data_IF_431877424698
#
_entry.id   IF_431877424698
#
_cell.length_a   1.000
_cell.length_b   1.000
_cell.length_c   1.000
_cell.angle_alpha   90.00
_cell.angle_beta   90.00
_cell.angle_gamma   90.00
#
_symmetry.space_group_name_H-M   'P 1'
#
loop_
_entity.id
_entity.type
_entity.pdbx_description
1 polymer ?
#
# COMPACT_ATOMS: atom_id res chain seq x y z
N UNK A 1 -5.94 25.00 8.46
CA UNK A 1 -6.79 24.57 8.84
C UNK A 1 -7.41 23.09 8.54
N UNK A 2 -7.47 22.60 7.38
CA UNK A 2 -7.48 21.26 6.94
C UNK A 2 -6.13 20.37 7.42
N UNK A 3 -5.39 20.69 7.00
CA UNK A 3 -3.72 20.07 7.02
C UNK A 3 -3.43 19.78 8.53
N UNK A 4 -3.85 20.69 9.80
CA UNK A 4 -3.81 19.57 11.05
C UNK A 4 -4.38 18.44 11.71
N UNK A 5 -5.38 18.45 11.42
CA UNK A 5 -6.69 17.40 11.45
C UNK A 5 -6.06 16.04 11.33
N UNK A 6 -5.30 15.94 9.56
CA UNK A 6 -4.45 15.36 9.20
C UNK A 6 -3.27 14.74 9.50
N UNK A 7 -2.84 15.82 10.66
CA UNK A 7 -1.81 15.73 11.25
C UNK A 7 -1.40 15.73 12.71
N UNK A 8 -2.66 14.94 13.28
CA UNK A 8 -2.97 14.98 14.64
C UNK A 8 -2.53 13.30 15.08
N UNK A 9 -1.66 13.37 16.04
CA UNK A 9 -2.06 11.83 16.64
C UNK A 9 -0.42 11.23 15.93
N UNK A 10 0.18 10.19 17.40
CA UNK A 10 1.36 9.66 16.94
C UNK A 10 1.45 9.14 15.67
N UNK A 11 2.02 8.64 14.77
CA UNK A 11 1.99 7.61 13.79
C UNK A 11 2.38 6.50 13.94
N UNK A 12 0.85 5.58 14.11
CA UNK A 12 1.05 4.58 14.18
C UNK A 12 2.06 4.11 12.89
N UNK A 13 2.92 3.03 12.91
CA UNK A 13 3.21 2.19 11.91
C UNK A 13 2.60 1.33 11.03
N UNK A 14 1.30 0.86 11.76
CA UNK A 14 1.01 -0.51 11.01
C UNK A 14 -0.44 0.53 10.06
N UNK A 15 -0.59 1.87 10.94
CA UNK A 15 -1.88 2.51 10.23
C UNK A 15 -1.63 2.91 8.92
N UNK A 16 -0.13 3.61 9.13
CA UNK A 16 0.39 4.07 7.97
C UNK A 16 0.52 3.37 6.65
N UNK A 17 1.13 2.00 7.14
CA UNK A 17 1.42 1.36 6.50
C UNK A 17 0.09 0.65 5.46
N UNK A 18 -0.94 0.76 6.55
CA UNK A 18 -2.24 0.39 5.96
C UNK A 18 -2.75 1.61 5.07
N UNK A 19 -2.61 2.92 5.33
CA UNK A 19 -3.04 4.03 4.55
C UNK A 19 -2.31 4.02 3.24
N UNK A 20 -1.01 3.71 2.77
CA UNK A 20 -0.24 3.51 1.69
C UNK A 20 -0.37 2.29 0.85
N UNK A 21 -0.97 1.34 1.68
CA UNK A 21 -0.89 -0.05 0.90
C UNK A 21 -2.35 0.39 0.04
N UNK A 22 -3.33 1.38 0.96
CA UNK A 22 -4.69 1.09 0.47
C UNK A 22 -4.91 2.34 -0.51
N UNK A 23 -3.96 3.30 -0.73
CA UNK A 23 -4.22 4.40 -1.62
C UNK A 23 -3.50 3.55 -2.69
N UNK A 24 -2.28 2.76 -2.74
CA UNK A 24 -1.57 2.44 -3.72
C UNK A 24 -2.90 0.94 -4.33
N UNK A 25 -3.56 0.70 -3.54
CA UNK A 25 -4.07 -0.55 -4.42
C UNK A 25 -5.79 -0.06 -4.76
N UNK A 26 -6.02 1.00 -4.40
CA UNK A 26 -7.28 1.72 -5.08
C UNK A 26 -6.58 2.94 -6.40
N UNK A 27 -5.64 3.03 -6.32
CA UNK A 27 -4.61 3.88 -7.52
C UNK A 27 -4.87 2.22 -8.82
N UNK A 28 -4.53 1.50 -8.64
CA UNK A 28 -4.08 0.59 -9.25
C UNK A 28 -5.29 -0.68 -9.63
N UNK A 29 -6.54 -0.28 -8.74
CA UNK A 29 -8.29 -0.55 -9.45
C UNK A 29 -8.49 0.03 -10.64
N UNK A 30 -7.80 1.28 -11.13
CA UNK A 30 -8.15 1.96 -12.24
C UNK A 30 -6.77 1.99 -13.42
N UNK A 31 -5.57 2.57 -12.81
CA UNK A 31 -4.08 2.36 -13.77
C UNK A 31 -3.57 0.45 -13.76
N UNK A 32 -2.63 0.69 -14.10
CA UNK A 32 -1.92 -0.82 -14.31
C UNK A 32 -1.17 -0.70 -13.05
N UNK A 33 -1.04 -1.82 -12.88
CA UNK A 33 0.12 -1.84 -11.16
C UNK A 33 1.54 -2.02 -11.20
N UNK A 34 1.88 -1.70 -12.49
CA UNK A 34 3.46 -1.34 -12.77
C UNK A 34 3.32 0.43 -12.32
N UNK A 35 2.48 0.91 -13.21
CA UNK A 35 2.45 2.52 -12.82
C UNK A 35 2.12 3.27 -11.48
N UNK A 36 1.01 2.47 -10.94
CA UNK A 36 0.59 2.20 -9.72
C UNK A 36 1.59 2.42 -8.94
N UNK A 37 2.45 1.11 -9.16
CA UNK A 37 3.66 0.70 -8.04
C UNK A 37 4.79 2.11 -8.45
N UNK A 38 5.12 2.21 -9.31
CA UNK A 38 6.21 3.30 -9.57
C UNK A 38 5.67 4.93 -9.42
N UNK A 39 4.10 5.20 -9.02
CA UNK A 39 3.84 6.36 -8.68
C UNK A 39 4.23 6.21 -6.72
N UNK A 40 3.74 4.95 -6.70
CA UNK A 40 3.77 5.04 -4.81
C UNK A 40 5.10 4.59 -4.28
N UNK A 41 6.25 4.55 -5.47
CA UNK A 41 7.52 4.24 -4.81
C UNK A 41 8.62 4.99 -4.46
N UNK A 42 8.02 6.58 -4.75
CA UNK A 42 8.69 7.46 -4.23
C UNK A 42 8.19 7.87 -2.81
N UNK A 43 6.84 8.08 -2.68
CA UNK A 43 6.41 8.13 -1.25
C UNK A 43 6.92 7.16 -0.56
N UNK A 44 6.92 5.62 -0.54
CA UNK A 44 7.59 5.02 0.10
C UNK A 44 8.62 5.05 0.27
N UNK A 45 9.96 5.45 -0.49
CA UNK A 45 11.16 5.89 -0.18
C UNK A 45 11.32 6.70 0.63
N UNK A 46 10.80 7.83 0.45
CA UNK A 46 10.35 9.13 1.49
C UNK A 46 10.70 8.32 2.64
N UNK A 47 9.45 7.42 3.47
CA UNK A 47 9.11 6.62 4.23
C UNK A 47 10.67 6.43 4.96
N UNK A 48 10.99 5.54 4.20
CA UNK A 48 11.82 4.52 4.18
C UNK A 48 12.88 5.52 4.73
N UNK A 49 13.71 6.47 3.93
CA UNK A 49 14.72 7.43 4.75
C UNK A 49 14.76 8.04 5.66
N UNK A 50 13.12 8.29 6.14
CA UNK A 50 13.34 8.71 7.04
C UNK A 50 13.98 7.99 8.57
N UNK A 51 14.16 6.63 8.23
CA UNK A 51 14.67 5.19 8.88
C UNK A 51 16.35 5.17 8.75
N UNK A 52 16.99 5.13 9.88
CA UNK A 52 18.57 5.01 9.70
C UNK A 52 18.48 3.48 8.68
N UNK A 53 18.79 4.04 7.67
CA UNK A 53 19.27 2.78 6.66
C UNK A 53 20.83 2.47 6.99
N UNK A 54 21.62 1.25 7.59
CA UNK A 54 22.35 0.39 7.26
C UNK A 54 23.27 -0.14 8.25
N UNK A 55 24.30 -0.17 8.98
CA UNK A 55 24.75 -0.75 10.09
C UNK A 55 24.20 -0.37 11.02
N UNK A 56 24.06 1.05 11.36
CA UNK A 56 23.38 1.76 12.83
C UNK A 56 21.53 0.97 12.53
N UNK A 57 20.99 0.61 11.62
CA UNK A 57 19.99 0.32 11.65
C UNK A 57 19.39 -1.43 12.84
N UNK A 58 18.41 -1.35 13.29
CA UNK A 58 17.73 -1.73 14.17
C UNK A 58 17.06 -2.72 13.01
N UNK A 59 17.10 -4.25 13.33
CA UNK A 59 16.58 -5.11 13.00
C UNK A 59 15.07 -5.49 12.52
N UNK A 60 14.49 -4.41 13.48
CA UNK A 60 12.87 -3.79 13.36
C UNK A 60 12.56 -2.84 12.35
N UNK A 61 13.87 -1.53 12.65
CA UNK A 61 13.46 -0.76 11.59
C UNK A 61 13.66 -1.56 9.56
N UNK A 62 15.14 -2.28 9.68
CA UNK A 62 14.90 -2.80 8.35
C UNK A 62 13.72 -3.62 8.09
N UNK A 63 13.29 -4.33 8.99
CA UNK A 63 11.72 -5.18 9.05
C UNK A 63 10.50 -4.50 8.15
N UNK A 64 10.67 -3.06 8.93
CA UNK A 64 9.55 -2.52 8.61
C UNK A 64 9.84 -1.28 6.93
N UNK A 65 10.79 -1.35 6.74
CA UNK A 65 11.06 -0.65 5.28
C UNK A 65 11.07 -1.45 3.96
N UNK A 66 11.16 -2.92 4.43
CA UNK A 66 10.90 -4.20 3.90
C UNK A 66 9.23 -4.05 3.97
N UNK A 67 8.71 -4.07 4.75
CA UNK A 67 6.99 -4.33 4.90
C UNK A 67 6.44 -3.09 3.91
N UNK A 68 6.95 -1.93 4.02
CA UNK A 68 6.65 -0.56 3.42
C UNK A 68 7.01 -1.23 1.66
N UNK A 69 7.87 -1.25 1.16
CA UNK A 69 8.11 -1.71 -0.42
C UNK A 69 7.44 -2.51 -0.42
N UNK A 70 7.88 -4.07 -0.15
CA UNK A 70 6.70 -5.20 -0.29
C UNK A 70 5.25 -4.90 -0.39
N UNK A 71 5.07 -4.02 1.01
CA UNK A 71 3.42 -3.74 1.01
C UNK A 71 2.63 -2.44 0.07
N UNK A 72 3.44 -2.03 -1.00
CA UNK A 72 3.11 -1.12 -2.21
C UNK A 72 3.37 -2.11 -3.69
N UNK A 73 4.07 -3.11 -3.99
CA UNK A 73 4.36 -4.00 -4.64
C UNK A 73 3.24 -4.61 -4.74
N UNK A 74 2.33 -5.54 -3.88
CA UNK A 74 2.01 -6.52 -3.50
C UNK A 74 0.43 -5.87 -3.73
N UNK A 75 0.31 -4.63 -3.11
CA UNK A 75 -1.43 -4.16 -2.99
C UNK A 75 -1.67 -3.46 -4.18
N UNK A 76 -0.80 -3.19 -4.81
CA UNK A 76 -0.89 -2.72 -6.22
C UNK A 76 -1.00 -3.92 -7.40
N UNK A 77 -0.27 -5.03 -7.10
CA UNK A 77 -0.72 -6.27 -7.81
C UNK A 77 -2.40 -6.89 -7.64
N UNK A 78 -2.69 -6.65 -5.85
CA UNK A 78 -3.88 -7.12 -5.68
C UNK A 78 -5.30 -6.11 -5.82
N UNK A 79 -4.89 -4.52 -5.82
CA UNK A 79 -5.76 -3.53 -6.73
C UNK A 79 -5.95 -4.37 -8.29
N UNK A 80 -5.41 -4.57 -8.80
CA UNK A 80 -5.36 -4.73 -10.03
C UNK A 80 -6.53 -6.02 -10.47
N UNK A 81 -6.25 -6.61 -9.71
CA UNK A 81 -6.80 -8.07 -10.20
C UNK A 81 -7.99 -7.92 -9.77
N UNK A 82 -8.36 -6.95 -9.12
CA UNK A 82 -10.10 -6.85 -8.67
C UNK A 82 -10.61 -5.98 -9.57
N UNK A 83 -10.34 -5.40 -10.50
CA UNK A 83 -11.67 -4.65 -11.53
C UNK A 83 -10.85 -5.33 -12.82
N UNK A 84 -11.96 -5.06 -13.48
CA UNK A 84 -11.40 -5.97 -15.34
C UNK A 84 -10.50 -4.81 -16.22
N UNK A 85 -10.45 -4.00 -15.45
CA UNK A 85 -9.48 -2.85 -16.17
C UNK A 85 -8.48 -2.59 -15.51
N UNK A 86 -8.09 -3.21 -14.88
CA UNK A 86 -6.76 -3.04 -13.92
C UNK A 86 -5.76 -3.82 -14.55
N UNK A 87 -5.92 -4.87 -14.71
CA UNK A 87 -4.50 -5.78 -14.96
C UNK A 87 -4.99 -6.30 -16.87
N UNK A 88 -3.97 -6.43 -17.93
CA UNK A 88 -3.85 -6.75 -19.23
C UNK A 88 -4.59 -8.65 -19.14
N UNK A 89 -4.36 -9.28 -18.56
CA UNK A 89 -4.91 -10.63 -18.21
C UNK A 89 -6.31 -10.62 -17.68
N UNK A 90 -6.61 -9.44 -16.97
CA UNK A 90 -8.14 -9.55 -16.82
C UNK A 90 -8.95 -9.32 -18.63
N UNK A 91 -8.35 -8.34 -19.28
CA UNK A 91 -8.91 -8.12 -20.38
C UNK A 91 -8.88 -8.62 -21.36
N UNK A 92 -7.44 -9.69 -21.42
CA UNK A 92 -7.45 -10.92 -22.63
C UNK A 92 -8.06 -12.00 -22.47
N UNK A 93 -8.60 -12.38 -21.06
CA UNK A 93 -9.53 -13.27 -20.53
C UNK A 93 -10.72 -12.89 -21.35
N UNK A 94 -11.48 -11.58 -20.89
CA UNK A 94 -13.20 -11.36 -21.89
C UNK A 94 -12.38 -11.04 -23.12
N UNK A 95 -11.63 -10.97 -23.87
CA UNK A 95 -11.27 -10.95 -25.20
C UNK A 95 -11.36 -12.63 -25.79
N UNK A 96 -10.99 -13.51 -25.26
CA UNK A 96 -11.03 -14.91 -25.35
C UNK A 96 -12.46 -15.72 -24.82
N UNK A 97 -12.60 -15.23 -23.94
CA UNK A 97 -14.02 -15.57 -24.03
C UNK A 97 -15.17 -15.21 -24.82
N UNK A 98 -14.90 -13.97 -25.56
CA UNK A 98 -15.80 -14.02 -26.37
C UNK A 98 -15.47 -14.72 -28.07
N UNK A 99 -14.45 -15.26 -28.33
CA UNK A 99 -13.92 -16.24 -29.04
C UNK A 99 -14.46 -17.72 -28.63
N UNK A 100 -14.02 -17.85 -27.93
CA UNK A 100 -14.53 -19.17 -27.24
C UNK A 100 -16.13 -19.59 -27.55
N UNK A 101 -16.87 -18.39 -27.12
CA UNK A 101 -18.47 -18.46 -26.15
C UNK A 101 -19.02 -17.29 -26.95
N UNK A 102 -19.00 -17.52 -28.28
CA UNK A 102 -19.49 -16.44 -29.39
C UNK A 102 -21.33 -16.17 -28.69
N UNK A 103 -21.87 -17.32 -28.40
CA UNK A 103 -23.27 -17.61 -28.22
C UNK A 103 -23.84 -16.85 -27.07
N UNK A 104 -22.70 -16.56 -26.11
CA UNK A 104 -23.19 -16.22 -24.54
C UNK A 104 -22.25 -14.89 -24.50
N UNK A 105 -23.14 -14.30 -23.45
CA UNK A 105 -23.02 -12.37 -23.26
C UNK A 105 -21.33 -12.56 -22.79
N UNK A 106 -20.81 -11.38 -22.80
CA UNK A 106 -19.38 -10.95 -22.78
C UNK A 106 -19.34 -10.75 -20.95
N UNK A 107 -18.34 -10.79 -20.21
CA UNK A 107 -18.20 -10.86 -19.08
C UNK A 107 -18.19 -9.46 -18.74
N UNK A 108 -19.27 -8.90 -18.14
CA UNK A 108 -19.63 -7.22 -17.86
C UNK A 108 -18.16 -6.83 -16.69
N UNK A 109 -17.83 -5.74 -16.61
CA UNK A 109 -16.99 -5.43 -15.55
C UNK A 109 -18.04 -4.99 -14.18
N UNK A 110 -19.67 -5.01 -14.57
CA UNK A 110 -20.27 -5.34 -12.88
C UNK A 110 -20.12 -6.57 -12.34
N UNK A 111 -20.25 -7.75 -13.40
CA UNK A 111 -20.06 -9.29 -12.77
C UNK A 111 -18.54 -9.51 -12.67
N UNK A 112 -17.66 -9.21 -12.99
CA UNK A 112 -16.15 -9.22 -12.61
C UNK A 112 -16.27 -8.60 -11.47
N UNK A 113 -16.06 -7.20 -10.96
CA UNK A 113 -16.40 -6.15 -10.17
C UNK A 113 -17.01 -7.25 -8.67
N UNK A 114 -18.17 -7.38 -8.82
CA UNK A 114 -19.13 -8.62 -8.13
C UNK A 114 -18.07 -9.95 -7.46
N UNK A 115 -17.36 -10.13 -8.51
CA UNK A 115 -16.53 -11.54 -7.72
C UNK A 115 -15.13 -11.04 -7.36
N UNK A 116 -14.52 -9.96 -8.19
CA UNK A 116 -12.96 -9.59 -7.69
C UNK A 116 -12.85 -8.82 -7.17
N UNK A 117 -14.06 -8.37 -6.42
CA UNK A 117 -13.93 -6.42 -5.57
C UNK A 117 -13.77 -7.71 -4.29
N UNK A 118 -14.69 -8.09 -4.08
CA UNK A 118 -14.94 -8.97 -2.81
C UNK A 118 -13.41 -10.04 -2.15
N UNK A 119 -12.64 -10.88 -3.38
CA UNK A 119 -12.04 -11.57 -3.55
C UNK A 119 -10.33 -10.88 -2.98
N UNK A 120 -10.44 -9.69 -3.70
CA UNK A 120 -8.88 -8.70 -3.85
C UNK A 120 -9.45 -7.68 -2.17
N UNK A 121 -10.75 -7.29 -1.74
CA UNK A 121 -10.37 -7.08 -0.44
C UNK A 121 -9.96 -7.76 0.64
N UNK A 122 -10.42 -9.46 0.92
CA UNK A 122 -9.98 -10.21 1.28
C UNK A 122 -8.23 -10.57 1.80
N UNK A 123 -7.46 -10.49 0.12
CA UNK A 123 -6.51 -10.69 -0.11
C UNK A 123 -5.23 -9.56 0.67
N UNK A 124 -6.16 -8.65 0.26
CA UNK A 124 -5.69 -7.15 0.48
C UNK A 124 -5.42 -7.06 2.09
N UNK A 125 -6.21 -7.45 2.66
CA UNK A 125 -6.29 -7.51 4.01
C UNK A 125 -5.77 -8.57 4.83
N UNK A 126 -5.37 -9.95 3.83
CA UNK A 126 -4.57 -10.92 4.41
C UNK A 126 -3.68 -10.55 4.09
N UNK A 127 -2.79 -10.30 3.69
CA UNK A 127 -1.50 -9.17 2.53
C UNK A 127 -1.37 -8.19 4.19
N UNK A 128 -2.03 -7.05 4.45
CA UNK A 128 -1.88 -6.52 5.62
C UNK A 128 -1.36 -6.83 7.16
N UNK A 129 -2.59 -7.95 7.29
CA UNK A 129 -2.35 -8.45 8.72
C UNK A 129 -1.00 -9.67 8.26
N UNK A 130 -0.49 -10.06 7.61
CA UNK A 130 1.09 -10.92 7.35
C UNK A 130 1.86 -9.72 7.12
N UNK A 131 1.77 -8.81 6.69
CA UNK A 131 2.67 -7.36 7.24
C UNK A 131 3.12 -7.14 7.92
N UNK A 132 1.82 -6.79 8.94
CA UNK A 132 1.67 -6.59 10.18
C UNK A 132 2.21 -7.57 11.15
N UNK A 133 1.52 -8.52 11.15
CA UNK A 133 2.70 -10.00 11.96
C UNK A 133 3.69 -10.38 11.56
N UNK A 134 4.20 -10.27 10.33
CA UNK A 134 5.95 -10.31 10.28
C UNK A 134 6.84 -9.13 10.40
N UNK A 135 5.94 -8.03 10.37
CA UNK A 135 7.11 -6.76 10.40
C UNK A 135 6.72 -5.85 11.69
N UNK A 136 6.01 -6.07 12.09
CA UNK A 136 5.00 -5.33 13.18
C UNK A 136 5.15 -6.45 14.45
N UNK A 137 5.88 -6.32 14.77
CA UNK A 137 5.93 -7.09 16.02
C UNK A 137 5.93 -6.04 16.58
N UNK A 138 5.03 -6.54 18.66
CA UNK A 138 4.04 -5.31 19.23
C UNK A 138 5.34 -4.21 20.02
N UNK A 139 6.38 -4.65 19.74
CA UNK A 139 7.45 -3.58 20.53
C UNK A 139 8.10 -2.55 19.39
N UNK A 140 8.05 -3.19 18.53
CA UNK A 140 8.31 -2.00 17.11
C UNK A 140 7.66 -0.70 16.56
N UNK A 141 6.45 -1.42 16.75
CA UNK A 141 5.82 -0.26 16.78
C UNK A 141 5.71 0.94 17.93
N UNK A 142 5.71 0.81 19.08
CA UNK A 142 5.87 1.85 19.82
C UNK A 142 7.49 2.62 19.74
N UNK A 143 9.01 1.96 19.63
CA UNK A 143 10.15 2.21 19.23
C UNK A 143 10.01 3.28 17.94
N UNK A 144 9.34 2.91 16.98
CA UNK A 144 8.99 3.36 15.54
C UNK A 144 8.17 4.44 15.34
N UNK A 145 7.52 4.52 16.24
CA UNK A 145 6.31 5.52 16.81
C UNK A 145 7.02 7.14 17.43
N UNK A 146 7.98 6.71 18.38
CA UNK A 146 8.26 7.58 19.19
C UNK A 146 9.68 8.29 18.10
N UNK A 147 9.95 7.11 17.54
CA UNK A 147 11.25 8.21 16.40
C UNK A 147 10.71 8.74 15.20
N UNK A 148 9.62 8.57 15.17
CA UNK A 148 9.02 9.10 14.40
C UNK A 148 8.43 10.76 14.47
N UNK A 149 7.87 10.54 15.71
CA UNK A 149 7.52 11.89 16.61
C UNK A 149 8.69 12.69 17.13
N UNK A 150 9.56 12.15 17.45
CA UNK A 150 11.11 12.58 18.16
C UNK A 150 11.55 13.60 16.52
N UNK A 151 11.62 12.87 15.15
CA UNK A 151 11.62 13.46 14.20
C UNK A 151 11.49 14.57 13.91
N UNK A 152 9.76 14.28 13.89
CA UNK A 152 8.84 15.14 13.42
C UNK A 152 8.91 16.44 14.43
N UNK A 153 9.16 16.32 15.87
CA UNK A 153 9.33 17.62 16.32
C UNK A 153 10.87 18.12 16.67
N UNK A 154 11.84 18.16 16.13
CA UNK A 154 12.78 18.61 15.67
C UNK A 154 13.13 19.04 14.57
N UNK A 155 11.83 18.93 13.51
CA UNK A 155 11.89 19.74 12.00
C UNK A 155 11.26 20.94 12.62
N UNK A 156 10.03 21.37 13.24
CA UNK A 156 9.28 21.95 13.54
C UNK A 156 9.88 23.01 14.95
N UNK A 157 11.15 22.39 15.49
CA UNK A 157 11.40 23.24 16.36
C UNK A 157 12.64 24.34 15.44
N UNK A 158 13.23 23.23 14.36
CA UNK A 158 14.43 24.06 13.49
C UNK A 158 13.84 25.15 12.60
N UNK A 159 12.12 25.38 12.57
CA UNK A 159 11.50 26.53 12.04
C UNK A 159 10.93 27.40 12.95
N UNK A 160 11.29 27.31 14.34
CA UNK A 160 10.83 27.98 14.71
C UNK A 160 12.02 28.92 14.87
N UNK A 161 13.35 28.79 15.06
CA UNK A 161 14.26 29.31 15.57
C UNK A 161 14.93 30.27 14.49
N UNK A 162 14.29 30.23 13.39
CA UNK A 162 14.20 31.21 12.59
C UNK A 162 13.26 32.62 12.37
#
# INVERSE_FOLDING_TARGET
MITLTFCGEPLNPPLLLLGICTTTAFVSMWMHNVAAAVMMMPVATGVVQRIPTGRSASAAQRGFCKAVVLGVIYSAAVGGMTTLTGTGVNLILVGMWKSYFPEEEPISFSQWFFFGFPLGLLIFLALWGILCGLYCSRGLGRDLSAFLDKAHLRRELELLDY
#
